data_IF_912136198757
#
_entry.id   IF_912136198757
#
_cell.length_a   1.000
_cell.length_b   1.000
_cell.length_c   1.000
_cell.angle_alpha   90.00
_cell.angle_beta   90.00
_cell.angle_gamma   90.00
#
_symmetry.space_group_name_H-M   'P 1'
#
loop_
_entity.id
_entity.type
_entity.pdbx_description
1 polymer ?
#
# COMPACT_ATOMS: atom_id res chain seq x y z
N UNK A 1 -4.33 3.89 -17.36
CA UNK A 1 -5.36 2.98 -16.56
C UNK A 1 -4.50 2.27 -15.62
N UNK A 2 -3.82 2.65 -14.44
CA UNK A 2 -2.76 1.59 -13.92
C UNK A 2 -3.67 0.58 -13.22
N UNK A 3 -3.52 -0.28 -13.34
CA UNK A 3 -3.89 -1.34 -12.55
C UNK A 3 -3.04 -1.54 -11.34
N UNK A 4 -3.73 -2.51 -10.51
CA UNK A 4 -3.43 -3.17 -8.76
C UNK A 4 -1.74 -3.44 -9.34
N UNK A 5 -1.35 -3.78 -9.92
CA UNK A 5 -0.26 -4.42 -10.38
C UNK A 5 0.94 -3.65 -10.05
N UNK A 6 0.43 -2.07 -11.22
CA UNK A 6 1.43 -1.31 -11.22
C UNK A 6 1.62 0.01 -9.99
N UNK A 7 0.30 -0.16 -9.38
CA UNK A 7 0.12 0.15 -7.76
C UNK A 7 1.00 -0.47 -6.80
N UNK A 8 0.85 -2.06 -7.13
CA UNK A 8 1.87 -2.59 -6.10
C UNK A 8 3.46 -2.35 -6.45
N UNK A 9 3.88 -2.45 -7.97
CA UNK A 9 4.96 -2.25 -7.80
C UNK A 9 5.68 -0.14 -7.21
N UNK A 10 5.20 0.27 -7.50
CA UNK A 10 5.30 1.54 -7.23
C UNK A 10 4.90 1.66 -5.63
N UNK A 11 4.33 1.15 -4.92
CA UNK A 11 4.10 0.77 -3.40
C UNK A 11 5.56 0.35 -3.06
N UNK A 12 6.21 -0.62 -3.67
CA UNK A 12 7.32 -1.71 -3.32
C UNK A 12 8.98 -0.59 -3.51
N UNK A 13 8.39 -0.14 -4.48
CA UNK A 13 9.83 1.09 -4.80
C UNK A 13 10.26 2.43 -3.53
N UNK A 14 8.50 2.69 -2.64
CA UNK A 14 8.71 3.01 -1.55
C UNK A 14 9.03 2.14 -0.56
N UNK A 15 8.56 1.52 -0.63
CA UNK A 15 9.21 0.04 0.38
C UNK A 15 10.44 0.36 0.43
N UNK A 16 10.72 -0.01 -0.31
CA UNK A 16 12.75 -0.23 -0.57
C UNK A 16 13.51 1.29 -0.14
N UNK A 17 12.96 2.13 -0.55
CA UNK A 17 13.22 3.27 -0.64
C UNK A 17 13.40 4.16 0.80
N UNK A 18 12.25 3.15 1.84
CA UNK A 18 12.14 3.93 3.39
C UNK A 18 13.34 2.87 4.49
N UNK A 19 13.51 3.57 5.36
CA UNK A 19 14.46 2.68 6.33
C UNK A 19 13.97 1.47 6.59
N UNK A 20 13.94 0.63 7.12
CA UNK A 20 14.02 -0.87 7.43
C UNK A 20 13.51 -0.61 8.58
N UNK A 21 12.16 -1.07 9.15
CA UNK A 21 11.89 -1.03 10.59
C UNK A 21 11.05 0.31 10.87
N UNK A 22 11.07 1.07 9.85
CA UNK A 22 10.09 2.66 10.05
C UNK A 22 8.75 2.04 9.64
N UNK A 23 7.66 2.86 9.87
CA UNK A 23 6.07 2.65 9.71
C UNK A 23 5.82 2.71 8.61
N UNK A 24 6.85 4.13 7.54
CA UNK A 24 6.57 3.92 5.78
C UNK A 24 6.98 3.27 5.34
N UNK A 25 8.04 1.73 5.77
CA UNK A 25 8.58 0.73 5.13
C UNK A 25 7.45 -0.04 5.52
N UNK A 26 6.89 -0.62 6.55
CA UNK A 26 5.62 -1.46 6.99
C UNK A 26 3.70 -1.17 6.32
N UNK A 27 3.98 0.40 6.40
CA UNK A 27 3.27 0.89 5.48
C UNK A 27 2.94 0.31 3.86
N UNK A 28 4.42 1.16 3.30
CA UNK A 28 4.60 0.39 2.03
C UNK A 28 4.49 -1.14 1.35
N UNK A 29 5.24 -2.06 2.30
CA UNK A 29 5.14 -3.27 2.09
C UNK A 29 3.32 -3.90 2.50
N UNK A 30 3.53 -3.72 2.99
CA UNK A 30 1.59 -3.69 3.45
C UNK A 30 0.54 -3.45 2.18
N UNK A 31 0.78 -1.98 1.54
CA UNK A 31 0.21 -1.96 0.53
C UNK A 31 0.46 -2.57 -0.60
N UNK A 32 1.67 -2.91 -0.79
CA UNK A 32 2.31 -3.51 -2.14
C UNK A 32 1.67 -4.57 -2.19
N UNK A 33 1.86 -5.72 -0.91
CA UNK A 33 1.14 -6.84 -0.77
C UNK A 33 -0.17 -7.07 -1.23
N UNK A 34 -1.13 -6.20 -0.29
CA UNK A 34 -2.60 -6.27 -0.77
C UNK A 34 -2.95 -5.91 -1.86
N UNK A 35 -2.14 -4.78 -2.46
CA UNK A 35 -2.09 -4.74 -4.28
C UNK A 35 -1.94 -5.69 -4.99
N UNK A 36 -0.82 -6.67 -5.07
CA UNK A 36 -0.34 -7.69 -5.47
C UNK A 36 -1.48 -8.96 -5.58
N UNK A 37 -2.07 -8.75 -4.20
CA UNK A 37 -2.65 -10.59 -4.18
C UNK A 37 -4.56 -10.21 -4.32
N UNK A 38 -4.57 -8.44 -4.92
CA UNK A 38 -6.35 -8.57 -5.20
C UNK A 38 -6.47 -8.01 -6.49
N UNK A 39 -7.84 -7.74 -6.66
CA UNK A 39 -7.98 -7.51 -8.61
C UNK A 39 -8.26 -6.28 -8.89
N UNK A 40 -9.25 -6.00 -7.68
CA UNK A 40 -10.13 -5.19 -7.47
C UNK A 40 -9.47 -3.90 -6.38
N UNK A 41 -9.08 -2.32 -6.65
CA UNK A 41 -8.89 -1.49 -5.78
C UNK A 41 -10.01 -1.27 -5.13
N UNK A 42 -11.22 -1.40 -4.92
CA UNK A 42 -12.13 -1.31 -3.73
C UNK A 42 -11.85 -2.40 -2.73
N UNK A 43 -11.29 -3.79 -3.43
CA UNK A 43 -11.07 -4.77 -2.49
C UNK A 43 -9.90 -4.57 -1.51
N UNK A 44 -8.28 -3.70 -2.52
CA UNK A 44 -7.40 -3.53 -2.16
C UNK A 44 -7.77 -2.98 -0.71
N UNK A 45 -8.22 -1.58 -1.10
CA UNK A 45 -8.64 -0.37 0.32
C UNK A 45 -9.23 -1.63 1.63
N UNK A 46 -10.49 -2.34 1.28
CA UNK A 46 -11.00 -3.10 2.73
C UNK A 46 -10.15 -3.80 3.31
N UNK A 47 -8.90 -4.29 2.44
CA UNK A 47 -7.89 -5.37 3.12
C UNK A 47 -7.30 -4.69 3.95
N UNK A 48 -6.40 -3.16 3.37
CA UNK A 48 -5.64 -2.21 4.22
C UNK A 48 -6.59 -2.45 5.79
N UNK A 49 -7.95 -2.74 5.83
CA UNK A 49 -8.47 -2.30 7.49
C UNK A 49 -7.84 -2.97 8.66
N UNK A 50 -7.51 -4.13 7.90
CA UNK A 50 -6.84 -5.01 8.73
C UNK A 50 -5.50 -5.22 9.00
N UNK A 51 -4.97 -4.04 8.93
CA UNK A 51 -3.60 -3.89 9.36
C UNK A 51 -3.73 -3.70 10.42
N UNK A 52 -2.42 -4.07 11.11
CA UNK A 52 -1.82 -3.79 12.48
C UNK A 52 -0.43 -3.50 12.77
N UNK A 53 0.00 -2.54 13.65
CA UNK A 53 -0.69 -1.89 14.19
C UNK A 53 -1.34 -0.66 13.47
N UNK A 54 -2.49 -0.09 14.39
CA UNK A 54 -3.23 1.29 13.80
C UNK A 54 -2.44 2.17 13.11
N UNK A 55 -1.44 2.96 13.79
CA UNK A 55 -0.02 3.79 13.10
C UNK A 55 -0.19 3.37 11.30
N UNK A 56 0.51 1.51 11.64
CA UNK A 56 0.74 1.05 10.06
C UNK A 56 -0.35 1.23 9.14
N UNK A 57 -1.96 0.55 9.83
CA UNK A 57 -3.20 1.15 8.51
C UNK A 57 -2.76 2.06 8.25
N UNK A 58 -2.80 3.34 9.13
CA UNK A 58 -3.15 5.06 8.84
C UNK A 58 -2.04 5.34 7.68
N UNK A 59 -1.04 4.62 7.91
CA UNK A 59 -0.05 5.15 6.85
C UNK A 59 -0.24 4.34 5.75
N UNK A 60 -0.65 3.28 5.85
CA UNK A 60 -0.70 2.34 4.63
C UNK A 60 -2.01 2.89 4.08
N UNK A 61 -3.24 3.06 4.58
CA UNK A 61 -4.50 4.02 3.61
C UNK A 61 -4.14 5.02 3.08
N UNK A 62 -3.38 6.03 3.84
CA UNK A 62 -2.55 7.54 3.27
C UNK A 62 -2.15 7.62 1.76
N UNK A 63 -0.73 6.09 2.28
CA UNK A 63 -0.31 6.00 0.86
C UNK A 63 -1.03 5.38 -0.25
N UNK A 64 -2.07 4.44 -0.18
CA UNK A 64 -3.05 3.97 -0.90
C UNK A 64 -4.20 4.89 -1.79
N UNK A 65 -4.20 5.51 -0.78
CA UNK A 65 -5.17 6.87 -1.74
C UNK A 65 -4.20 7.79 -2.28
N UNK A 66 -3.04 8.10 -2.32
CA UNK A 66 -2.07 8.77 -2.87
C UNK A 66 -1.84 8.04 -3.93
N UNK A 67 -1.19 7.02 -4.25
CA UNK A 67 -0.68 6.24 -4.97
C UNK A 67 -2.10 5.93 -6.37
N UNK A 68 -3.76 5.95 -5.62
CA UNK A 68 -4.70 5.46 -6.54
C UNK A 68 -5.29 6.78 -7.20
N UNK A 69 -5.27 8.23 -6.91
CA UNK A 69 -5.19 9.51 -6.78
C UNK A 69 -3.98 10.35 -8.24
N UNK A 70 -3.35 9.47 -8.27
CA UNK A 70 -2.18 9.70 -9.24
C UNK A 70 -2.04 8.99 -10.68
N UNK A 71 -3.23 8.07 -10.53
CA UNK A 71 -3.77 7.13 -11.55
C UNK A 71 -4.27 7.01 -12.72
#
# INVERSE_FOLDING_TARGET
MRDNLDLAASAQELADAAPTGSIDHAAASSVAITLATTRDISHARKTLDGVSPVEVREAAVALFERLSAGA
#
